data_IF_420642377617
#
_entry.id   IF_420642377617
#
_cell.length_a   1.000
_cell.length_b   1.000
_cell.length_c   1.000
_cell.angle_alpha   90.00
_cell.angle_beta   90.00
_cell.angle_gamma   90.00
#
_symmetry.space_group_name_H-M   'P 1'
#
loop_
_entity.id
_entity.type
_entity.pdbx_description
1 polymer ?
#
# COMPACT_ATOMS: atom_id res chain seq x y z
N UNK A 1 -26.77 7.40 12.20
CA UNK A 1 -25.39 7.76 12.19
C UNK A 1 -24.83 8.47 13.50
N UNK A 2 -24.50 7.33 14.57
CA UNK A 2 -24.28 8.06 15.93
C UNK A 2 -22.37 8.31 15.84
N UNK A 3 -21.94 9.43 16.37
CA UNK A 3 -20.69 9.58 16.33
C UNK A 3 -20.28 8.89 17.26
N UNK A 4 -19.16 7.83 17.68
CA UNK A 4 -18.49 7.34 18.40
C UNK A 4 -17.46 8.16 19.14
N UNK A 5 -17.36 8.83 18.24
CA UNK A 5 -15.77 10.35 18.18
C UNK A 5 -15.87 11.21 16.86
N UNK A 6 -14.64 11.55 17.10
CA UNK A 6 -14.17 12.68 15.94
C UNK A 6 -14.19 12.52 14.68
N UNK A 7 -13.56 10.83 14.09
CA UNK A 7 -12.95 10.21 13.07
C UNK A 7 -13.46 8.77 12.81
N UNK A 8 -14.64 8.14 14.00
CA UNK A 8 -15.77 7.37 13.88
C UNK A 8 -17.30 7.42 14.24
N UNK A 9 -17.50 6.91 12.84
CA UNK A 9 -19.31 6.97 12.93
C UNK A 9 -19.53 5.16 12.97
N UNK A 10 -20.70 5.13 13.99
CA UNK A 10 -21.48 3.66 13.64
C UNK A 10 -22.83 4.20 13.30
N UNK A 11 -23.47 2.96 12.63
CA UNK A 11 -24.68 3.36 11.95
C UNK A 11 -25.14 1.80 12.15
N UNK A 12 -26.53 1.84 11.31
CA UNK A 12 -27.24 0.66 11.33
C UNK A 12 -27.86 0.48 10.14
N UNK A 13 -27.54 -0.68 9.32
CA UNK A 13 -28.44 -0.43 7.95
C UNK A 13 -29.15 -2.16 8.28
N UNK A 14 -29.88 -2.50 8.30
CA UNK A 14 -31.12 -3.46 8.72
C UNK A 14 -30.31 -4.24 9.57
N UNK A 15 -29.85 -5.28 9.70
CA UNK A 15 -29.37 -6.20 10.36
C UNK A 15 -27.50 -5.78 10.66
N UNK A 16 -27.05 -4.95 9.52
CA UNK A 16 -25.53 -4.45 9.46
C UNK A 16 -25.30 -3.60 10.21
N UNK A 17 -24.37 -3.65 11.38
CA UNK A 17 -23.63 -2.44 11.70
C UNK A 17 -22.32 -1.81 10.86
N UNK A 18 -22.92 -0.59 10.43
CA UNK A 18 -21.87 0.22 9.39
C UNK A 18 -20.92 0.78 10.68
N UNK A 19 -19.41 0.45 10.36
CA UNK A 19 -18.00 1.29 11.10
C UNK A 19 -17.86 2.32 9.76
N UNK A 20 -18.20 3.81 10.11
CA UNK A 20 -17.07 4.19 9.35
C UNK A 20 -16.03 5.23 9.55
N UNK A 21 -14.86 4.84 9.27
CA UNK A 21 -13.70 5.92 9.58
C UNK A 21 -13.29 7.06 8.70
N UNK A 22 -12.77 7.88 9.73
CA UNK A 22 -12.64 9.15 8.53
C UNK A 22 -11.62 10.05 9.26
N UNK A 23 -10.29 9.53 8.96
CA UNK A 23 -9.18 10.46 9.70
C UNK A 23 -8.18 11.29 8.26
N UNK A 24 -8.53 12.46 7.73
CA UNK A 24 -8.48 12.82 6.81
C UNK A 24 -6.38 13.12 7.22
N UNK A 25 -5.46 13.29 5.81
CA UNK A 25 -5.92 12.74 4.44
C UNK A 25 -6.18 11.32 4.39
N UNK A 26 -5.53 10.72 4.70
CA UNK A 26 -4.97 9.02 4.25
C UNK A 26 -5.53 8.06 5.51
N UNK A 27 -6.53 8.48 6.49
CA UNK A 27 -6.92 7.71 7.43
C UNK A 27 -5.94 6.85 8.11
N UNK A 28 -4.71 7.74 8.66
CA UNK A 28 -3.81 7.23 9.49
C UNK A 28 -4.56 6.45 10.89
N UNK A 29 -3.75 4.76 11.20
CA UNK A 29 -3.98 4.70 12.62
C UNK A 29 -3.90 5.34 13.64
N UNK A 30 -3.80 7.04 14.00
CA UNK A 30 -3.87 7.53 14.95
C UNK A 30 -4.80 7.30 16.25
N UNK A 31 -4.29 7.53 17.38
CA UNK A 31 -5.21 7.15 18.75
C UNK A 31 -6.60 7.31 18.66
N UNK A 32 -6.99 8.66 18.36
CA UNK A 32 -8.14 8.57 18.28
C UNK A 32 -8.80 7.13 17.30
N UNK A 33 -8.65 7.25 16.08
CA UNK A 33 -8.70 6.23 14.98
C UNK A 33 -8.83 4.90 15.81
N UNK A 34 -7.94 4.37 16.82
CA UNK A 34 -7.76 2.90 16.80
C UNK A 34 -8.90 2.47 18.13
N UNK A 35 -8.86 3.66 18.55
CA UNK A 35 -10.18 3.87 20.36
C UNK A 35 -11.34 4.03 19.57
N UNK A 36 -11.85 4.77 18.51
CA UNK A 36 -13.29 5.24 17.75
C UNK A 36 -13.70 3.68 17.27
N UNK A 37 -12.36 2.83 16.85
CA UNK A 37 -12.52 1.57 15.96
C UNK A 37 -13.18 0.59 17.31
N UNK A 38 -12.29 0.17 18.07
CA UNK A 38 -12.46 -0.98 18.79
C UNK A 38 -13.93 -0.39 19.92
N UNK A 39 -14.27 0.83 19.88
CA UNK A 39 -15.47 1.20 20.52
C UNK A 39 -16.83 0.61 19.74
N UNK A 40 -16.74 1.43 18.82
CA UNK A 40 -17.61 0.80 17.27
C UNK A 40 -17.50 -0.85 17.36
N UNK A 41 -16.73 -1.39 17.51
CA UNK A 41 -16.82 -2.93 17.64
C UNK A 41 -17.12 -3.67 18.29
N UNK A 42 -17.13 -2.63 19.76
CA UNK A 42 -17.43 -3.53 21.07
C UNK A 42 -19.07 -3.34 20.88
N UNK A 43 -19.43 -2.08 20.33
CA UNK A 43 -20.83 -1.66 20.55
C UNK A 43 -21.88 -2.46 19.59
N UNK A 44 -21.30 -2.65 18.46
CA UNK A 44 -21.56 -3.58 17.27
C UNK A 44 -21.94 -5.40 17.59
N UNK A 45 -20.57 -5.38 18.00
CA UNK A 45 -20.82 -6.81 19.46
C UNK A 45 -21.80 -7.30 20.18
N UNK A 46 -22.12 -5.97 20.97
CA UNK A 46 -23.02 -6.23 21.80
C UNK A 46 -24.18 -6.26 21.80
N UNK A 47 -24.90 -5.40 20.68
CA UNK A 47 -26.05 -4.62 19.79
C UNK A 47 -26.43 -6.74 19.25
N UNK A 48 -27.71 -7.10 19.94
CA UNK A 48 -28.52 -8.22 19.67
C UNK A 48 -29.07 -7.96 18.17
N UNK A 49 -29.48 -6.63 17.78
CA UNK A 49 -30.06 -6.55 16.73
C UNK A 49 -29.32 -6.23 15.30
N UNK A 50 -27.63 -6.70 15.79
CA UNK A 50 -26.62 -6.60 14.76
C UNK A 50 -26.48 -7.75 14.20
N UNK A 51 -26.47 -8.64 12.79
CA UNK A 51 -26.03 -10.09 12.67
C UNK A 51 -24.41 -9.80 12.10
N UNK A 52 -23.94 -8.92 11.46
CA UNK A 52 -22.75 -8.39 10.97
C UNK A 52 -22.32 -7.13 11.17
N UNK A 53 -21.18 -6.95 10.67
CA UNK A 53 -20.57 -5.50 10.61
C UNK A 53 -19.61 -5.46 9.57
N UNK A 54 -19.87 -4.16 9.08
CA UNK A 54 -19.01 -3.58 7.48
C UNK A 54 -18.38 -2.32 8.24
N UNK A 55 -17.18 -2.96 8.31
CA UNK A 55 -16.27 -2.09 8.16
C UNK A 55 -15.43 -1.01 6.88
N UNK A 56 -15.75 0.24 6.68
CA UNK A 56 -15.12 0.93 5.75
C UNK A 56 -15.04 2.13 6.20
N UNK A 57 -13.88 3.00 5.23
CA UNK A 57 -13.84 4.14 5.14
C UNK A 57 -14.25 5.51 4.61
N UNK A 58 -13.82 6.78 4.85
CA UNK A 58 -14.57 7.98 3.89
C UNK A 58 -13.18 8.46 3.31
N UNK A 59 -13.30 9.48 2.86
CA UNK A 59 -12.15 10.27 1.78
C UNK A 59 -11.35 9.48 1.05
N UNK A 60 -10.56 9.63 0.45
CA UNK A 60 -9.94 9.26 -0.87
C UNK A 60 -9.13 7.78 -0.61
N UNK A 61 -9.10 7.07 0.65
CA UNK A 61 -8.52 5.66 0.77
C UNK A 61 -8.89 5.27 2.04
N UNK A 62 -8.75 3.55 2.01
CA UNK A 62 -8.87 2.85 3.10
C UNK A 62 -7.59 3.54 4.24
N UNK A 63 -7.29 2.19 5.13
CA UNK A 63 -6.09 2.96 6.23
C UNK A 63 -4.81 2.79 5.38
N UNK A 64 -4.23 3.97 5.57
CA UNK A 64 -2.72 3.81 4.55
C UNK A 64 -1.74 3.76 5.74
N UNK A 65 -1.87 2.88 6.80
CA UNK A 65 -0.94 2.50 8.06
C UNK A 65 -0.86 3.45 9.43
N UNK A 66 0.11 3.26 10.10
CA UNK A 66 -0.27 3.96 11.25
C UNK A 66 0.33 5.32 11.07
N UNK A 67 0.33 6.42 12.15
CA UNK A 67 0.39 7.24 12.21
C UNK A 67 1.96 7.36 12.46
N UNK A 68 3.13 7.36 11.64
CA UNK A 68 4.40 7.11 11.83
C UNK A 68 4.89 8.96 12.94
N UNK A 69 4.33 9.52 12.89
CA UNK A 69 4.28 10.83 13.88
C UNK A 69 4.17 10.48 15.48
N UNK A 70 3.48 9.11 15.39
CA UNK A 70 3.29 8.57 16.98
C UNK A 70 4.38 7.27 17.89
N UNK A 71 5.08 7.00 16.52
CA UNK A 71 5.85 6.33 16.51
C UNK A 71 7.26 6.78 17.80
N UNK A 72 7.63 7.79 18.11
CA UNK A 72 8.22 7.90 19.16
C UNK A 72 7.79 8.53 20.56
N UNK A 73 6.65 8.55 20.55
CA UNK A 73 5.36 8.90 21.53
C UNK A 73 5.32 7.84 22.36
N UNK A 74 4.79 8.14 23.71
CA UNK A 74 4.32 7.05 24.56
C UNK A 74 3.19 6.71 23.77
N UNK A 75 3.12 5.27 23.82
CA UNK A 75 1.98 4.93 23.47
C UNK A 75 0.46 5.35 24.51
N UNK A 76 -0.58 5.67 24.00
CA UNK A 76 -1.90 5.77 24.78
C UNK A 76 -3.06 5.13 24.39
N UNK A 77 -3.81 4.95 25.04
CA UNK A 77 -5.08 4.41 24.80
C UNK A 77 -4.93 3.08 24.32
N UNK A 78 -5.86 3.17 23.32
CA UNK A 78 -6.11 1.51 22.84
C UNK A 78 -4.83 1.39 21.70
N UNK A 79 -4.45 -0.39 21.77
CA UNK A 79 -2.97 -0.26 20.87
C UNK A 79 -3.97 -1.03 19.64
N UNK A 80 -3.69 -0.82 18.67
CA UNK A 80 -4.00 -1.42 17.15
C UNK A 80 -4.02 -3.08 17.37
N UNK A 81 -2.96 -3.41 18.44
CA UNK A 81 -3.20 -5.14 18.49
C UNK A 81 -4.49 -5.37 19.73
N UNK A 82 -4.83 -4.52 20.57
CA UNK A 82 -6.35 -4.83 21.21
C UNK A 82 -7.53 -4.01 20.19
N UNK A 83 -7.32 -3.86 19.19
CA UNK A 83 -8.79 -3.75 18.29
C UNK A 83 -8.42 -5.20 17.07
N UNK A 84 -7.23 -5.80 17.05
CA UNK A 84 -7.22 -7.11 16.02
C UNK A 84 -7.79 -7.97 17.03
N UNK A 85 -7.31 -8.01 18.13
CA UNK A 85 -7.62 -9.22 19.58
C UNK A 85 -9.58 -8.76 19.43
N UNK A 86 -10.08 -7.80 19.67
CA UNK A 86 -11.59 -7.55 19.52
C UNK A 86 -12.06 -8.11 18.43
N UNK A 87 -11.35 -8.05 17.05
CA UNK A 87 -11.84 -8.62 15.46
C UNK A 87 -11.77 -9.79 15.40
N UNK A 88 -10.35 -10.19 16.07
CA UNK A 88 -10.46 -12.00 16.21
C UNK A 88 -11.34 -12.43 16.64
N UNK A 89 -11.89 -12.30 18.05
CA UNK A 89 -12.28 -12.51 19.12
C UNK A 89 -14.13 -12.11 18.54
N UNK A 90 -14.86 -11.63 17.46
CA UNK A 90 -15.88 -10.79 17.25
C UNK A 90 -16.49 -12.68 16.59
N UNK A 91 -17.72 -12.75 17.31
CA UNK A 91 -18.66 -13.64 17.18
C UNK A 91 -19.86 -13.22 15.60
N UNK A 92 -19.66 -12.29 15.66
CA UNK A 92 -20.51 -11.85 13.91
C UNK A 92 -19.56 -11.41 12.88
N UNK A 93 -19.89 -11.95 12.20
CA UNK A 93 -19.17 -11.55 10.71
C UNK A 93 -18.68 -10.46 10.35
N UNK A 94 -17.64 -9.88 10.06
CA UNK A 94 -16.97 -8.75 9.77
C UNK A 94 -16.64 -8.67 8.44
N UNK A 95 -17.24 -7.82 7.36
CA UNK A 95 -16.85 -7.43 6.22
C UNK A 95 -16.16 -6.16 5.98
N UNK A 96 -14.98 -6.18 5.50
CA UNK A 96 -14.26 -5.02 5.51
C UNK A 96 -14.05 -4.59 3.99
N UNK A 97 -14.32 -3.29 3.54
CA UNK A 97 -14.75 -2.69 2.37
C UNK A 97 -13.30 -1.68 1.93
N UNK A 98 -12.90 -1.76 0.99
CA UNK A 98 -11.44 -1.32 0.63
C UNK A 98 -11.41 -0.82 -0.89
N UNK A 99 -11.32 0.88 -0.46
CA UNK A 99 -11.11 1.92 -1.53
C UNK A 99 -9.60 1.97 -1.35
N UNK A 100 -8.56 3.02 -2.25
CA UNK A 100 -7.61 3.60 -2.46
C UNK A 100 -6.48 2.79 -1.99
N UNK A 101 -5.93 2.48 -0.93
CA UNK A 101 -4.82 2.09 -0.77
C UNK A 101 -5.43 1.43 0.85
N UNK A 102 -4.79 -0.25 1.42
CA UNK A 102 -5.38 -0.75 2.38
C UNK A 102 -3.34 -1.43 2.57
N UNK A 103 -2.62 -0.22 3.40
CA UNK A 103 -1.20 -0.40 3.57
C UNK A 103 -0.33 -0.42 5.01
N UNK A 104 0.07 -1.30 5.33
CA UNK A 104 0.86 -1.65 6.40
C UNK A 104 -0.02 -2.30 7.68
N UNK A 105 -0.21 -1.08 8.90
CA UNK A 105 -1.28 -1.04 9.67
C UNK A 105 -2.77 -1.43 8.60
N UNK A 106 -3.11 -0.82 8.18
CA UNK A 106 -4.29 -0.94 7.49
C UNK A 106 -4.53 -1.91 6.57
N UNK A 107 -3.36 -2.75 5.78
CA UNK A 107 -4.02 -4.03 5.30
C UNK A 107 -3.88 -4.94 6.70
N UNK A 108 -2.81 -5.25 7.49
CA UNK A 108 -3.48 -5.98 8.89
C UNK A 108 -4.30 -5.65 9.56
N UNK A 109 -5.27 -4.11 9.68
CA UNK A 109 -6.61 -4.20 10.23
C UNK A 109 -7.65 -5.10 9.20
N UNK A 110 -7.34 -5.47 7.44
CA UNK A 110 -8.67 -5.71 6.93
C UNK A 110 -8.28 -6.79 6.74
N UNK A 111 -6.81 -7.80 7.37
CA UNK A 111 -7.01 -9.17 7.53
C UNK A 111 -7.21 -9.81 8.70
N UNK A 112 -7.64 -9.07 9.61
CA UNK A 112 -8.19 -9.51 10.85
C UNK A 112 -10.10 -9.52 10.84
N UNK A 113 -10.28 -8.72 9.50
CA UNK A 113 -11.65 -8.95 8.98
C UNK A 113 -12.12 -10.72 8.50
N UNK A 114 -13.60 -11.01 8.60
CA UNK A 114 -13.82 -12.33 8.41
C UNK A 114 -13.90 -12.31 7.05
N UNK A 115 -14.13 -11.30 6.18
CA UNK A 115 -14.28 -11.01 4.96
C UNK A 115 -13.82 -9.62 4.40
N UNK A 116 -13.25 -9.83 3.04
CA UNK A 116 -12.38 -8.39 2.10
C UNK A 116 -13.14 -8.10 0.90
N UNK A 117 -13.87 -7.01 0.76
CA UNK A 117 -14.20 -6.47 -0.54
C UNK A 117 -13.49 -4.99 -0.84
N UNK A 118 -13.66 -5.05 -2.37
CA UNK A 118 -12.50 -4.11 -2.71
C UNK A 118 -12.69 -3.54 -4.25
N UNK A 119 -12.56 -1.99 -4.65
CA UNK A 119 -12.64 -2.05 -5.70
C UNK A 119 -11.61 -2.34 -6.59
N UNK A 120 -11.50 -2.34 -7.97
CA UNK A 120 -10.98 -2.95 -8.47
C UNK A 120 -9.24 -1.69 -8.64
N UNK A 121 -9.78 -0.58 -8.51
CA UNK A 121 -8.36 0.45 -8.34
C UNK A 121 -7.57 -0.14 -7.01
N UNK A 122 -8.06 -0.62 -6.00
CA UNK A 122 -7.96 -0.66 -4.45
C UNK A 122 -6.17 -1.06 -4.92
N UNK A 123 -5.41 -0.58 -3.89
CA UNK A 123 -3.54 -1.10 -3.42
C UNK A 123 -3.76 -1.79 -2.15
N UNK A 124 -2.98 -2.83 -2.04
CA UNK A 124 -3.00 -3.55 -0.87
C UNK A 124 -1.60 -4.36 -0.62
N UNK A 125 -0.89 -3.68 0.51
CA UNK A 125 0.41 -3.55 0.49
C UNK A 125 0.93 -3.82 2.14
N UNK A 126 2.12 -3.92 2.50
CA UNK A 126 3.09 -3.86 3.88
C UNK A 126 4.22 -3.40 3.22
N UNK A 127 4.25 -1.85 3.43
CA UNK A 127 5.88 -1.31 3.14
C UNK A 127 6.40 -1.05 4.21
N UNK A 128 6.49 -2.06 5.18
CA UNK A 128 7.01 -1.23 6.91
C UNK A 128 8.93 -1.43 6.04
N UNK A 129 9.21 -2.38 5.23
CA UNK A 129 10.72 -2.99 5.00
C UNK A 129 11.05 -0.95 4.63
N UNK A 130 10.48 -0.34 4.10
CA UNK A 130 10.59 1.17 3.50
C UNK A 130 11.40 1.99 4.20
N UNK A 131 10.68 1.55 5.74
CA UNK A 131 11.30 2.42 7.02
C UNK A 131 11.87 1.90 7.96
N UNK A 132 12.32 0.30 7.06
CA UNK A 132 13.14 0.12 8.00
C UNK A 132 12.54 -1.05 9.25
N UNK A 133 11.69 -1.14 9.30
CA UNK A 133 10.80 -2.02 10.08
C UNK A 133 9.81 -3.30 9.15
N UNK A 134 9.53 -4.15 10.42
CA UNK A 134 8.82 -5.22 9.74
C UNK A 134 7.13 -4.87 10.14
N UNK A 135 5.96 -5.40 9.28
CA UNK A 135 4.70 -5.64 10.16
C UNK A 135 4.76 -6.19 11.48
N UNK A 136 3.81 -5.12 12.32
CA UNK A 136 4.18 -5.45 13.46
C UNK A 136 3.02 -5.97 14.48
N UNK A 137 1.88 -5.84 13.59
CA UNK A 137 0.43 -6.41 14.18
C UNK A 137 -0.30 -7.53 13.31
N UNK A 138 0.33 -8.44 13.37
CA UNK A 138 -0.14 -9.77 12.73
C UNK A 138 -0.10 -10.10 10.66
N UNK A 139 0.89 -8.64 10.33
CA UNK A 139 0.67 -8.42 9.38
C UNK A 139 1.66 -10.06 8.28
N UNK A 140 2.78 -10.29 9.17
CA UNK A 140 3.70 -11.38 8.84
C UNK A 140 2.80 -12.78 9.09
N UNK A 141 1.98 -12.65 9.84
CA UNK A 141 1.25 -14.04 10.42
C UNK A 141 -0.17 -14.15 9.49
N UNK A 142 -0.93 -12.94 9.08
CA UNK A 142 -2.01 -13.52 8.48
C UNK A 142 -1.87 -13.30 7.22
N UNK A 143 -1.09 -12.68 6.20
CA UNK A 143 -0.87 -12.33 4.77
C UNK A 143 -0.53 -14.06 4.27
N UNK A 144 0.60 -14.70 4.49
CA UNK A 144 1.01 -16.09 4.34
C UNK A 144 -0.63 -16.93 4.66
N UNK A 145 -0.83 -16.96 5.26
CA UNK A 145 -2.44 -17.65 5.62
C UNK A 145 -3.19 -17.12 4.40
N UNK A 146 -3.47 -16.67 4.01
CA UNK A 146 -4.17 -15.80 3.53
C UNK A 146 -3.50 -16.03 1.58
N UNK A 147 -2.45 -15.36 1.06
CA UNK A 147 -2.24 -15.63 0.16
C UNK A 147 -0.58 -16.45 -0.35
N UNK A 148 -0.52 -17.26 0.57
CA UNK A 148 0.89 -17.90 0.55
C UNK A 148 2.49 -17.51 1.02
N UNK A 149 3.17 -18.60 1.26
CA UNK A 149 4.11 -18.05 1.94
C UNK A 149 5.14 -17.30 0.75
N UNK A 150 5.36 -18.17 -0.16
CA UNK A 150 6.06 -17.36 -1.40
C UNK A 150 5.34 -15.65 -1.65
N UNK A 151 4.47 -15.58 -1.87
CA UNK A 151 3.60 -14.18 -2.17
C UNK A 151 3.80 -13.02 -0.79
N UNK A 152 3.73 -13.88 0.21
CA UNK A 152 3.79 -12.93 1.61
C UNK A 152 5.52 -12.42 1.66
N UNK A 153 6.44 -13.54 1.54
CA UNK A 153 7.88 -12.95 1.61
C UNK A 153 7.82 -11.87 0.51
N UNK A 154 7.64 -11.86 -0.61
CA UNK A 154 7.95 -10.76 -1.96
C UNK A 154 7.18 -9.46 -1.23
N UNK A 155 5.92 -9.80 -0.68
CA UNK A 155 5.66 -8.23 -0.54
C UNK A 155 5.98 -7.82 1.02
N UNK A 156 6.18 -8.19 1.57
CA UNK A 156 6.59 -8.11 3.14
C UNK A 156 8.50 -7.56 2.79
N UNK A 157 8.73 -7.94 1.90
CA UNK A 157 10.59 -8.02 1.85
C UNK A 157 10.75 -6.82 0.69
N UNK A 158 9.87 -6.64 -0.61
CA UNK A 158 10.09 -5.60 -1.28
C UNK A 158 9.01 -4.08 -0.81
N UNK A 159 7.93 -4.36 0.03
CA UNK A 159 7.12 -3.34 0.65
C UNK A 159 6.15 -2.85 -0.80
N UNK A 160 6.29 -3.66 -1.80
CA UNK A 160 5.39 -3.15 -3.28
C UNK A 160 4.20 -3.71 -2.80
N UNK A 161 3.26 -2.86 -3.39
CA UNK A 161 1.32 -3.03 -3.32
C UNK A 161 1.13 -4.48 -4.15
N UNK A 162 0.33 -4.67 -3.85
CA UNK A 162 0.08 -5.68 -4.91
C UNK A 162 -1.78 -5.28 -5.62
N UNK A 163 -1.97 -5.37 -6.83
CA UNK A 163 -3.64 -5.30 -7.09
C UNK A 163 -4.58 -5.54 -6.64
N UNK A 164 -5.76 -4.91 -6.42
CA UNK A 164 -7.34 -5.50 -6.16
C UNK A 164 -7.53 -6.70 -6.50
N UNK A 165 -6.82 -7.28 -7.90
CA UNK A 165 -7.20 -8.18 -9.15
C UNK A 165 -6.19 -9.61 -8.26
N UNK A 166 -4.93 -9.05 -8.59
CA UNK A 166 -4.19 -10.00 -7.70
C UNK A 166 -4.81 -10.92 -6.25
N UNK A 167 -5.39 -9.92 -5.54
CA UNK A 167 -5.84 -10.07 -4.85
C UNK A 167 -6.67 -11.00 -3.99
N UNK A 168 -7.60 -10.39 -5.37
CA UNK A 168 -9.11 -11.61 -5.57
C UNK A 168 -8.46 -12.99 -5.97
N UNK A 169 -7.49 -13.31 -6.96
CA UNK A 169 -6.83 -14.10 -7.35
C UNK A 169 -5.85 -15.02 -5.98
N UNK A 170 -5.24 -14.43 -5.51
CA UNK A 170 -4.91 -15.16 -4.21
C UNK A 170 -5.45 -15.19 -3.41
N UNK A 171 -6.67 -14.92 -3.01
CA UNK A 171 -7.65 -14.95 -1.56
C UNK A 171 -7.11 -13.91 -0.76
N UNK A 172 -6.89 -12.59 -1.03
CA UNK A 172 -6.86 -11.69 -0.17
C UNK A 172 -7.52 -10.60 0.05
N UNK A 173 -8.38 -10.96 -1.29
CA UNK A 173 -10.03 -10.14 -1.54
C UNK A 173 -10.91 -11.11 -1.59
N UNK A 174 -11.81 -11.27 -1.45
CA UNK A 174 -13.33 -12.37 -1.51
C UNK A 174 -13.59 -11.88 -2.69
N UNK A 175 -14.23 -11.02 -2.91
CA UNK A 175 -14.70 -10.08 -4.40
C UNK A 175 -14.62 -8.65 -4.51
N UNK A 176 -14.56 -7.90 -5.50
CA UNK A 176 -14.42 -6.91 -6.54
C UNK A 176 -16.10 -6.10 -6.55
N UNK A 177 -15.85 -5.04 -5.98
CA UNK A 177 -17.05 -4.49 -6.07
C UNK A 177 -16.70 -3.03 -6.99
N UNK A 178 -18.00 -2.47 -7.72
CA UNK A 178 -17.95 -1.30 -8.53
C UNK A 178 -17.18 -0.30 -7.70
N UNK A 179 -16.56 0.86 -8.51
CA UNK A 179 -15.72 1.48 -7.88
C UNK A 179 -16.66 3.08 -7.36
N UNK A 180 -17.56 3.00 -7.77
CA UNK A 180 -18.37 4.39 -7.43
C UNK A 180 -19.71 3.46 -6.21
N UNK A 181 -19.83 2.57 -6.27
CA UNK A 181 -20.76 1.85 -5.08
C UNK A 181 -19.82 0.73 -4.36
N UNK A 182 -18.75 0.97 -4.02
CA UNK A 182 -18.28 0.25 -2.96
C UNK A 182 -19.28 0.00 -1.43
N UNK A 183 -19.61 0.81 -1.02
CA UNK A 183 -20.93 0.52 -0.01
C UNK A 183 -21.69 -0.01 -0.15
N UNK A 184 -22.66 0.27 -1.43
CA UNK A 184 -23.71 -0.40 -1.86
C UNK A 184 -24.01 -2.01 -1.76
N UNK A 185 -22.43 -2.21 -2.71
CA UNK A 185 -21.87 -3.96 -3.08
C UNK A 185 -21.61 -4.51 -2.00
N UNK A 186 -20.73 -4.19 -1.33
CA UNK A 186 -20.08 -4.23 0.34
C UNK A 186 -21.64 -4.48 1.34
N UNK A 187 -22.15 -3.71 1.25
CA UNK A 187 -23.84 -4.30 1.86
C UNK A 187 -24.59 -5.26 1.48
N UNK A 188 -24.67 -5.17 -0.07
CA UNK A 188 -25.02 -6.40 -0.53
C UNK A 188 -25.12 -7.63 -0.38
N UNK A 189 -23.45 -7.64 -0.58
CA UNK A 189 -22.28 -9.01 -0.34
C UNK A 189 -22.32 -9.40 1.37
N UNK A 190 -22.81 -8.55 2.28
CA UNK A 190 -22.70 -8.67 3.91
C UNK A 190 -24.31 -9.55 4.25
N UNK A 191 -24.94 -9.01 3.35
CA UNK A 191 -26.63 -9.52 3.40
C UNK A 191 -26.58 -10.84 2.69
N UNK A 192 -26.08 -10.93 1.78
CA UNK A 192 -25.41 -12.16 0.82
C UNK A 192 -24.86 -13.42 2.01
N UNK A 193 -24.43 -13.01 2.30
CA UNK A 193 -23.34 -14.25 3.37
C UNK A 193 -24.39 -14.08 4.18
N UNK A 194 -24.93 -13.51 5.27
CA UNK A 194 -26.10 -13.78 5.97
C UNK A 194 -26.80 -14.18 5.64
N UNK A 195 -27.56 -14.37 4.65
CA UNK A 195 -28.27 -15.27 4.03
C UNK A 195 -28.32 -16.42 3.69
N UNK A 196 -26.92 -16.65 3.02
CA UNK A 196 -26.49 -18.07 2.87
C UNK A 196 -25.86 -18.66 4.39
N UNK A 197 -26.36 -18.21 5.41
CA UNK A 197 -25.69 -19.27 6.70
C UNK A 197 -23.95 -19.01 6.60
N UNK A 198 -23.56 -18.19 6.29
CA UNK A 198 -21.96 -18.50 5.82
C UNK A 198 -21.17 -18.50 7.35
N UNK A 199 -20.18 -19.21 7.78
CA UNK A 199 -19.60 -18.99 9.18
C UNK A 199 -18.79 -18.12 8.95
N UNK A 200 -18.26 -17.91 10.21
CA UNK A 200 -17.36 -16.65 10.41
C UNK A 200 -15.92 -17.19 9.96
N UNK A 201 -14.75 -16.94 9.22
CA UNK A 201 -13.99 -17.42 8.70
C UNK A 201 -12.68 -16.90 9.23
N UNK A 202 -11.94 -17.30 10.73
CA UNK A 202 -11.19 -16.63 11.08
C UNK A 202 -9.78 -16.58 10.34
N UNK A 203 -8.83 -15.61 10.08
CA UNK A 203 -7.42 -15.76 9.17
C UNK A 203 -6.59 -16.47 9.87
N UNK A 204 -6.73 -16.51 11.34
CA UNK A 204 -5.61 -16.73 12.26
C UNK A 204 -5.93 -18.54 12.02
N UNK A 205 -6.70 -18.71 11.88
CA UNK A 205 -7.33 -20.75 12.13
C UNK A 205 -7.07 -21.25 10.14
N UNK A 206 -6.33 -19.88 9.68
CA UNK A 206 -6.35 -20.58 7.79
C UNK A 206 -5.16 -21.13 7.62
N UNK A 207 -4.72 -22.52 8.29
CA UNK A 207 -3.48 -23.15 8.01
C UNK A 207 -2.82 -23.58 7.04
N UNK A 208 -4.34 -23.62 6.00
CA UNK A 208 -4.01 -24.45 4.46
C UNK A 208 -2.73 -24.12 3.58
N UNK A 209 -2.33 -22.66 3.91
CA UNK A 209 -1.36 -22.22 2.91
C UNK A 209 0.38 -22.13 3.73
N UNK A 210 0.16 -22.78 4.92
CA UNK A 210 1.13 -22.34 6.20
C UNK A 210 1.72 -23.88 6.39
N UNK A 211 0.79 -24.78 6.61
CA UNK A 211 0.97 -26.10 6.77
C UNK A 211 1.92 -27.10 5.66
N UNK A 212 2.99 -27.48 6.20
CA UNK A 212 3.54 -28.81 4.89
C UNK A 212 4.40 -27.94 4.00
N UNK A 213 4.70 -26.44 4.39
CA UNK A 213 5.50 -25.31 3.42
C UNK A 213 6.94 -25.98 3.99
N UNK A 214 7.84 -26.39 2.60
CA UNK A 214 9.01 -26.98 2.28
C UNK A 214 9.79 -25.93 3.80
N UNK A 215 10.43 -26.22 4.27
CA UNK A 215 12.06 -25.02 5.17
C UNK A 215 12.99 -24.78 3.88
N UNK A 216 12.69 -25.32 3.20
CA UNK A 216 14.19 -24.74 1.92
C UNK A 216 13.30 -23.73 1.22
N UNK A 217 12.15 -23.18 1.31
CA UNK A 217 11.48 -21.64 0.84
C UNK A 217 12.03 -20.25 1.33
N UNK A 218 12.64 -20.44 2.53
CA UNK A 218 13.08 -19.54 3.12
C UNK A 218 14.54 -19.19 2.50
N UNK A 219 15.63 -20.51 2.67
CA UNK A 219 16.96 -20.40 2.23
C UNK A 219 16.85 -20.01 0.76
N UNK A 220 15.82 -20.47 0.07
CA UNK A 220 16.07 -20.28 -1.34
C UNK A 220 15.86 -18.84 -1.78
N UNK A 221 14.65 -17.92 -1.08
CA UNK A 221 14.58 -17.30 -1.10
C UNK A 221 15.65 -16.12 -0.70
N UNK A 222 15.74 -16.20 0.19
CA UNK A 222 17.38 -15.34 0.95
C UNK A 222 18.99 -15.33 -0.55
N UNK A 223 18.49 -16.68 -1.55
CA UNK A 223 19.46 -16.80 -2.72
C UNK A 223 18.99 -16.26 -3.52
N UNK A 224 18.09 -15.57 -4.06
CA UNK A 224 17.20 -15.07 -5.06
C UNK A 224 16.83 -13.90 -4.89
N UNK A 225 17.10 -13.41 -3.32
CA UNK A 225 16.99 -11.86 -3.40
C UNK A 225 18.34 -11.43 -2.87
N UNK A 226 18.68 -10.08 -2.84
CA UNK A 226 20.02 -9.27 -2.38
C UNK A 226 19.25 -7.90 -1.19
N UNK A 227 19.54 -8.43 -0.34
CA UNK A 227 19.00 -6.96 0.97
C UNK A 227 20.20 -6.41 1.14
N UNK A 228 21.22 -6.37 0.67
CA UNK A 228 22.55 -5.77 0.96
C UNK A 228 22.37 -4.26 1.61
N UNK A 229 22.45 -4.22 3.21
CA UNK A 229 22.64 -2.75 2.99
C UNK A 229 21.07 -2.66 4.02
N UNK A 230 20.17 -3.18 3.94
CA UNK A 230 18.97 -3.45 4.88
C UNK A 230 18.83 -4.56 6.16
N UNK A 231 18.44 -4.15 7.31
CA UNK A 231 18.28 -5.58 8.05
C UNK A 231 16.65 -5.86 8.00
N UNK A 232 15.89 -4.97 7.81
CA UNK A 232 14.82 -5.08 7.87
C UNK A 232 13.98 -6.15 7.08
N UNK A 233 14.33 -6.53 5.67
CA UNK A 233 14.05 -7.48 5.00
C UNK A 233 14.09 -8.95 5.52
N UNK A 234 15.49 -9.31 5.92
CA UNK A 234 15.70 -10.44 6.38
C UNK A 234 15.07 -10.59 7.96
N UNK A 235 14.45 -9.38 8.91
CA UNK A 235 13.71 -9.49 10.03
C UNK A 235 12.20 -10.23 9.46
N UNK A 236 11.91 -9.44 8.39
CA UNK A 236 10.63 -9.83 7.88
C UNK A 236 10.32 -10.93 7.27
N UNK A 237 11.31 -11.73 6.80
CA UNK A 237 11.63 -13.37 6.23
C UNK A 237 11.64 -14.02 7.45
N UNK A 238 12.19 -13.98 8.62
CA UNK A 238 12.41 -14.61 9.79
C UNK A 238 10.58 -14.60 10.51
N UNK A 239 10.17 -13.17 10.46
CA UNK A 239 8.86 -13.10 11.13
C UNK A 239 7.65 -14.09 10.19
N UNK A 240 8.06 -14.14 8.67
CA UNK A 240 7.16 -15.25 8.15
C UNK A 240 6.96 -16.14 8.27
N UNK A 241 8.79 -16.65 8.86
CA UNK A 241 8.94 -18.22 8.72
C UNK A 241 8.28 -19.08 9.93
N UNK A 242 8.36 -17.76 11.06
CA UNK A 242 7.42 -17.82 12.35
C UNK A 242 6.02 -17.91 12.37
N UNK A 243 5.74 -17.89 11.14
CA UNK A 243 3.80 -18.26 11.00
C UNK A 243 3.51 -19.61 10.79
N UNK A 244 4.88 -20.26 9.66
CA UNK A 244 4.92 -21.69 9.41
C UNK A 244 5.59 -22.57 10.78
N UNK A 245 6.35 -22.11 11.42
CA UNK A 245 7.19 -22.96 12.59
C UNK A 245 6.74 -22.71 13.71
N UNK A 246 5.57 -21.73 14.05
CA UNK A 246 5.22 -21.62 15.31
C UNK A 246 3.49 -21.63 15.59
N UNK A 247 3.13 -21.98 16.77
CA UNK A 247 1.64 -21.65 16.89
C UNK A 247 1.23 -19.61 17.11
N UNK A 248 0.21 -19.80 16.15
CA UNK A 248 -0.45 -18.21 16.02
C UNK A 248 0.29 -17.09 16.97
N UNK A 249 0.04 -17.27 18.07
CA UNK A 249 -0.18 -16.40 18.90
C UNK A 249 1.54 -16.58 19.58
N UNK A 250 2.42 -17.42 19.95
CA UNK A 250 3.44 -17.10 19.97
C UNK A 250 4.59 -16.34 18.20
N UNK A 251 3.86 -16.68 17.34
CA UNK A 251 4.15 -15.93 16.16
C UNK A 251 4.09 -14.81 16.17
N UNK A 252 2.80 -14.17 16.33
CA UNK A 252 2.33 -12.75 16.73
C UNK A 252 3.10 -12.04 17.71
N UNK A 253 3.32 -12.43 18.93
CA UNK A 253 4.49 -12.57 19.84
C UNK A 253 5.84 -12.29 19.89
N UNK A 254 6.54 -12.66 18.82
CA UNK A 254 7.78 -12.97 17.99
C UNK A 254 8.03 -11.47 16.74
N UNK A 255 6.56 -11.64 16.35
CA UNK A 255 6.76 -10.19 15.19
C UNK A 255 7.31 -9.14 15.74
N UNK A 256 6.05 -8.88 17.29
CA UNK A 256 5.92 -7.87 17.69
C UNK A 256 7.43 -7.35 18.13
N UNK A 257 7.93 -8.38 18.94
CA UNK A 257 9.43 -8.34 19.49
C UNK A 257 10.46 -7.69 18.16
N UNK A 258 10.54 -8.14 17.17
CA UNK A 258 11.05 -7.80 15.94
C UNK A 258 10.70 -6.39 15.63
N UNK A 259 9.44 -6.39 15.53
CA UNK A 259 9.12 -4.81 15.13
C UNK A 259 9.71 -3.94 16.33
N UNK A 260 9.51 -3.82 17.27
CA UNK A 260 10.43 -3.25 18.42
C UNK A 260 11.37 -2.65 18.52
N UNK A 261 12.57 -3.97 18.05
CA UNK A 261 14.10 -3.71 17.62
C UNK A 261 14.41 -3.38 16.41
N UNK A 262 13.53 -3.39 15.61
CA UNK A 262 13.43 -2.78 13.94
C UNK A 262 13.88 -1.33 14.24
N UNK A 263 12.28 -0.68 14.70
CA UNK A 263 12.19 0.50 15.53
C UNK A 263 13.10 1.58 16.12
N UNK A 264 13.74 0.49 16.90
CA UNK A 264 14.68 1.23 18.03
C UNK A 264 15.91 1.40 17.07
N UNK A 265 16.68 0.20 16.12
CA UNK A 265 17.69 0.53 15.20
C UNK A 265 17.79 1.55 14.94
N UNK A 266 19.14 1.79 14.39
CA UNK A 266 19.93 3.13 13.44
C UNK A 266 19.09 2.69 12.17
N UNK A 267 18.99 1.80 11.26
CA UNK A 267 18.71 1.70 10.32
C UNK A 267 16.91 2.27 9.89
N UNK A 268 15.98 1.51 11.11
CA UNK A 268 14.75 2.36 10.63
C UNK A 268 15.28 3.58 10.91
N UNK A 269 15.62 4.57 11.97
CA UNK A 269 15.45 5.81 12.22
C UNK A 269 15.78 6.80 10.98
N UNK A 270 17.33 5.82 10.41
CA UNK A 270 17.80 6.54 9.08
C UNK A 270 16.30 6.63 7.85
N UNK A 271 15.77 5.75 7.99
CA UNK A 271 14.73 5.48 7.06
C UNK A 271 13.46 6.33 7.07
N UNK A 272 13.12 6.50 7.89
CA UNK A 272 12.20 7.48 8.87
C UNK A 272 12.54 8.72 8.64
N UNK A 273 13.29 8.82 8.77
CA UNK A 273 14.04 10.38 8.43
C UNK A 273 13.91 10.82 7.20
N UNK A 274 15.06 9.95 5.97
CA UNK A 274 14.50 10.07 4.64
C UNK A 274 13.30 10.23 4.05
N UNK A 275 12.46 9.48 4.49
CA UNK A 275 10.89 9.64 4.48
C UNK A 275 10.37 10.78 4.80
N UNK A 276 10.59 11.34 6.15
CA UNK A 276 10.16 12.54 6.43
C UNK A 276 10.78 13.94 5.53
N UNK A 277 12.29 13.97 4.83
CA UNK A 277 13.33 14.65 4.92
C UNK A 277 12.33 15.22 3.34
N UNK A 278 11.76 13.58 2.44
CA UNK A 278 11.52 13.84 1.14
C UNK A 278 10.42 14.63 0.61
N UNK A 279 9.75 14.31 2.23
CA UNK A 279 8.41 15.36 2.29
C UNK A 279 8.61 16.80 2.49
N UNK A 280 9.61 16.86 3.12
CA UNK A 280 9.79 18.36 3.56
C UNK A 280 10.69 19.26 2.38
N UNK A 281 11.21 18.64 1.58
CA UNK A 281 12.27 19.29 0.66
C UNK A 281 11.24 19.73 -0.52
N UNK A 282 9.53 19.88 -0.52
CA UNK A 282 8.87 20.13 -1.17
C UNK A 282 8.56 21.55 -0.51
N UNK A 283 8.69 21.51 0.56
CA UNK A 283 8.24 23.02 1.86
C UNK A 283 9.42 23.93 1.86
N UNK A 284 9.64 24.75 0.91
CA UNK A 284 10.24 26.04 0.93
C UNK A 284 10.03 26.77 1.60
N UNK A 285 10.69 27.52 2.76
CA UNK A 285 10.27 28.06 3.92
C UNK A 285 10.36 30.16 2.65
N UNK A 286 9.12 30.51 2.96
CA UNK A 286 8.66 31.51 2.72
C UNK A 286 7.93 31.59 1.37
N UNK A 287 7.61 30.26 0.78
CA UNK A 287 6.87 30.01 0.06
C UNK A 287 5.47 29.11 0.39
N UNK A 288 4.26 29.87 -0.14
CA UNK A 288 2.96 29.82 0.28
C UNK A 288 2.81 28.26 -0.49
N UNK A 289 1.54 27.47 0.67
CA UNK A 289 1.49 26.04 -0.16
C UNK A 289 0.50 26.76 -1.23
N UNK A 290 -0.59 27.47 -1.85
CA UNK A 290 -0.93 28.26 -2.39
C UNK A 290 -0.68 28.75 -3.83
N UNK A 291 0.47 29.49 -3.34
CA UNK A 291 1.46 29.87 -4.75
C UNK A 291 1.43 29.35 -5.96
N UNK A 292 0.94 29.90 -7.12
CA UNK A 292 0.02 29.86 -7.81
C UNK A 292 1.61 29.50 -8.99
N UNK A 293 1.31 28.24 -10.00
CA UNK A 293 2.27 27.52 -10.85
C UNK A 293 1.90 28.03 -12.03
N UNK A 294 3.25 28.03 -12.64
CA UNK A 294 3.21 28.06 -14.01
C UNK A 294 2.48 26.88 -15.09
N UNK A 295 1.57 27.00 -16.09
CA UNK A 295 1.52 25.23 -16.06
C UNK A 295 2.49 25.83 -17.64
N UNK A 296 3.23 24.47 -17.35
CA UNK A 296 4.26 23.72 -18.60
C UNK A 296 3.64 22.66 -19.53
N UNK A 297 3.21 22.99 -20.71
CA UNK A 297 2.64 22.46 -21.44
C UNK A 297 3.82 21.82 -22.28
N UNK A 298 4.93 22.23 -22.72
CA UNK A 298 5.83 21.56 -23.55
C UNK A 298 7.01 21.70 -22.96
N UNK A 299 8.51 21.64 -23.41
CA UNK A 299 9.34 21.71 -22.86
C UNK A 299 10.73 21.85 -23.87
N UNK A 300 11.57 22.66 -23.67
CA UNK A 300 12.82 22.65 -24.85
C UNK A 300 14.16 21.85 -23.79
N UNK A 301 15.05 21.69 -24.57
CA UNK A 301 16.30 21.11 -24.23
C UNK A 301 17.09 21.75 -25.01
N UNK A 302 18.32 21.96 -24.85
CA UNK A 302 19.30 22.48 -25.73
C UNK A 302 20.79 21.52 -25.25
N UNK A 303 21.31 20.72 -26.04
CA UNK A 303 22.02 19.77 -26.33
C UNK A 303 21.31 18.23 -26.60
N UNK A 304 22.05 17.66 -27.16
CA UNK A 304 21.09 16.16 -27.56
C UNK A 304 22.44 14.95 -26.61
N UNK A 305 23.34 15.44 -26.23
CA UNK A 305 24.20 14.23 -25.46
C UNK A 305 23.50 14.13 -24.26
N UNK A 306 24.52 13.14 -23.74
CA UNK A 306 24.02 11.78 -22.53
C UNK A 306 23.31 12.38 -21.38
N UNK A 307 23.20 13.85 -20.68
CA UNK A 307 22.44 14.81 -20.28
C UNK A 307 20.57 15.31 -20.72
N UNK A 308 20.85 15.78 -22.27
CA UNK A 308 20.28 15.99 -22.54
C UNK A 308 19.24 15.36 -23.45
N UNK A 309 19.48 14.20 -23.77
CA UNK A 309 18.73 13.13 -23.82
C UNK A 309 18.01 12.59 -22.35
N UNK A 310 18.59 12.18 -21.59
CA UNK A 310 18.16 12.03 -19.65
C UNK A 310 17.17 12.99 -19.52
N UNK A 311 17.65 14.29 -19.52
CA UNK A 311 16.52 15.17 -19.22
C UNK A 311 15.30 15.36 -20.26
N UNK A 312 15.45 14.92 -21.01
CA UNK A 312 14.09 14.61 -22.64
C UNK A 312 13.42 13.75 -21.77
N UNK A 313 14.09 12.45 -21.64
CA UNK A 313 13.22 11.16 -21.15
C UNK A 313 12.25 11.15 -19.82
N UNK A 314 12.81 11.97 -18.92
CA UNK A 314 12.18 12.47 -18.05
C UNK A 314 10.88 13.44 -18.27
N UNK A 315 10.76 13.83 -18.80
CA UNK A 315 9.87 14.99 -19.31
C UNK A 315 8.89 14.43 -20.42
N UNK A 316 9.06 13.40 -21.45
CA UNK A 316 8.29 12.64 -22.07
C UNK A 316 7.96 11.54 -20.82
N UNK A 317 8.34 10.98 -20.23
CA UNK A 317 8.30 10.08 -19.26
C UNK A 317 6.48 10.17 -18.10
N UNK A 318 6.91 12.02 -18.21
CA UNK A 318 5.59 12.81 -17.75
C UNK A 318 4.94 13.02 -18.44
N UNK A 319 5.04 12.64 -20.13
CA UNK A 319 3.69 12.76 -20.85
C UNK A 319 3.73 14.05 -21.46
N UNK A 320 4.70 14.76 -21.08
CA UNK A 320 5.33 16.31 -21.34
C UNK A 320 5.87 16.44 -23.05
N UNK A 321 5.74 16.73 -23.66
CA UNK A 321 5.95 17.14 -25.64
C UNK A 321 7.70 18.00 -24.72
N UNK A 322 8.35 17.00 -25.83
CA UNK A 322 10.26 17.59 -25.63
C UNK A 322 10.20 18.44 -26.77
N UNK A 323 11.39 19.59 -27.11
CA UNK A 323 11.95 19.66 -28.22
C UNK A 323 13.31 19.89 -28.05
N UNK A 324 14.35 18.99 -28.25
CA UNK A 324 15.81 18.99 -28.50
C UNK A 324 16.26 19.65 -29.33
N UNK A 325 17.50 20.20 -29.45
CA UNK A 325 18.04 21.47 -29.81
C UNK A 325 19.25 20.98 -29.97
N UNK A 326 20.04 21.23 -31.67
CA UNK A 326 21.22 20.68 -31.24
C UNK A 326 22.03 21.82 -32.46
N UNK A 327 23.67 21.74 -32.39
CA UNK A 327 24.04 22.62 -33.54
C UNK A 327 23.90 21.72 -34.86
N UNK A 328 24.56 20.14 -34.29
CA UNK A 328 25.06 19.47 -35.38
C UNK A 328 24.09 18.45 -35.57
N UNK A 329 23.89 17.87 -37.11
CA UNK A 329 23.03 17.23 -37.72
C UNK A 329 23.46 15.29 -36.95
N UNK A 330 24.54 15.39 -37.05
CA UNK A 330 24.68 14.02 -36.38
C UNK A 330 24.74 14.10 -35.06
N UNK A 331 25.47 14.78 -34.40
CA UNK A 331 25.02 14.91 -32.67
C UNK A 331 23.53 14.73 -33.10
N UNK A 332 22.27 15.32 -32.93
CA UNK A 332 20.70 14.94 -32.96
C UNK A 332 20.72 13.58 -33.26
N UNK A 333 21.12 13.23 -33.97
CA UNK A 333 20.49 11.85 -34.57
C UNK A 333 21.38 10.69 -33.56
N UNK A 334 22.75 10.74 -33.04
CA UNK A 334 23.09 9.74 -32.31
C UNK A 334 22.46 10.24 -30.74
N UNK A 335 21.98 11.55 -30.17
CA UNK A 335 21.35 11.68 -29.45
C UNK A 335 19.69 11.40 -29.06
N UNK A 336 18.92 11.02 -30.51
CA UNK A 336 17.48 10.73 -30.41
C UNK A 336 18.33 8.93 -30.08
N UNK A 337 18.80 8.56 -30.85
CA UNK A 337 18.97 7.00 -31.61
C UNK A 337 19.35 6.32 -30.23
N UNK A 338 20.09 6.63 -29.01
CA UNK A 338 20.50 6.83 -27.50
C UNK A 338 19.38 6.89 -27.20
N UNK A 339 18.19 7.49 -27.17
CA UNK A 339 17.00 7.63 -26.35
C UNK A 339 15.98 6.28 -26.77
N UNK A 340 16.46 6.48 -27.98
CA UNK A 340 15.37 5.39 -28.37
C UNK A 340 15.58 3.90 -28.24
N UNK A 341 16.86 3.31 -28.10
CA UNK A 341 17.53 2.59 -27.30
C UNK A 341 17.26 1.96 -26.33
N UNK A 342 17.21 2.96 -24.91
CA UNK A 342 16.92 3.15 -23.62
C UNK A 342 15.74 2.90 -23.58
N UNK A 343 14.88 3.52 -24.33
CA UNK A 343 13.59 2.75 -24.32
C UNK A 343 13.19 1.08 -24.74
N UNK A 344 14.13 1.03 -25.52
CA UNK A 344 13.72 -0.47 -25.89
C UNK A 344 14.65 -1.51 -24.84
N UNK A 345 15.11 -0.79 -24.27
CA UNK A 345 16.27 -1.82 -23.16
C UNK A 345 15.09 -1.70 -22.15
N UNK A 346 14.49 -0.92 -21.89
CA UNK A 346 13.55 -1.18 -20.61
C UNK A 346 12.25 -1.72 -20.86
N UNK A 347 11.86 -1.80 -22.68
CA UNK A 347 10.80 -2.51 -22.87
C UNK A 347 11.31 -4.14 -22.66
N UNK A 348 12.73 -4.71 -23.26
CA UNK A 348 13.31 -6.02 -23.05
C UNK A 348 13.49 -6.43 -21.20
N UNK A 349 13.53 -5.64 -20.60
CA UNK A 349 13.50 -5.49 -19.41
C UNK A 349 11.90 -5.91 -18.60
N UNK A 350 10.93 -5.61 -18.99
CA UNK A 350 9.82 -5.59 -18.84
C UNK A 350 9.16 -4.46 -18.04
N UNK A 351 9.98 -2.94 -18.34
CA UNK A 351 9.76 -1.89 -17.51
C UNK A 351 8.44 -1.03 -17.71
N UNK A 352 8.21 -1.22 -18.98
CA UNK A 352 7.34 -0.43 -20.01
C UNK A 352 6.99 -1.38 -21.30
N UNK A 353 5.94 -1.52 -21.57
CA UNK A 353 5.57 -1.97 -22.60
C UNK A 353 5.74 -0.98 -23.67
N UNK A 354 6.06 -1.94 -25.20
CA UNK A 354 6.03 -1.90 -26.50
C UNK A 354 5.86 -0.12 -26.97
N UNK A 355 4.41 -0.35 -26.44
CA UNK A 355 3.60 1.03 -26.87
C UNK A 355 3.50 2.29 -25.89
N UNK A 356 3.59 2.02 -25.03
CA UNK A 356 4.16 2.72 -23.94
C UNK A 356 5.05 3.74 -24.76
N UNK A 357 6.52 2.98 -24.81
CA UNK A 357 7.82 3.40 -25.05
C UNK A 357 7.66 4.01 -26.53
N UNK A 358 7.22 3.49 -27.61
CA UNK A 358 6.16 4.17 -28.47
C UNK A 358 5.98 5.88 -28.75
N UNK A 359 5.22 5.30 -27.49
CA UNK A 359 4.22 6.61 -27.13
C UNK A 359 5.20 7.97 -26.72
N UNK A 360 6.20 7.58 -25.65
CA UNK A 360 6.90 8.22 -24.63
C UNK A 360 8.02 8.92 -25.91
N UNK A 361 8.52 8.06 -26.56
CA UNK A 361 9.68 8.40 -27.39
C UNK A 361 9.27 9.62 -28.64
N UNK A 362 7.56 8.87 -29.10
CA UNK A 362 6.82 10.24 -30.24
C UNK A 362 6.76 11.27 -29.34
N UNK A 363 7.20 11.70 -28.46
CA UNK A 363 6.91 13.04 -27.66
C UNK A 363 8.27 13.77 -27.87
N UNK A 364 8.91 13.09 -28.20
CA UNK A 364 10.61 14.13 -28.27
C UNK A 364 10.64 14.35 -29.61
N UNK A 365 10.66 15.41 -30.31
CA UNK A 365 11.28 15.69 -31.49
C UNK A 365 12.61 16.10 -31.45
N UNK A 366 13.80 16.50 -32.52
CA UNK A 366 15.09 17.40 -32.67
C UNK A 366 14.53 18.59 -33.50
N UNK A 367 15.69 19.87 -33.31
CA UNK A 367 15.69 20.25 -34.27
C UNK A 367 17.19 20.71 -34.53
N UNK A 368 17.61 21.51 -35.29
CA UNK A 368 19.02 22.32 -35.61
C UNK A 368 18.41 24.09 -35.24
N UNK A 369 16.90 24.25 -34.69
CA UNK A 369 16.55 25.36 -35.19
C UNK A 369 16.43 26.15 -33.73
N UNK A 370 17.06 27.21 -32.89
CA UNK A 370 16.94 27.87 -31.29
C UNK A 370 15.22 27.96 -31.61
N UNK A 371 14.72 28.51 -32.68
CA UNK A 371 13.07 29.02 -32.69
C UNK A 371 12.28 28.38 -32.48
N UNK A 372 12.35 26.88 -32.88
CA UNK A 372 11.41 26.18 -32.85
C UNK A 372 10.75 25.15 -31.46
N UNK A 373 12.13 26.35 -30.63
CA UNK A 373 11.65 26.76 -28.79
C UNK A 373 10.61 27.50 -28.72
N UNK A 374 10.26 28.27 -29.59
CA UNK A 374 9.48 29.53 -29.29
C UNK A 374 8.07 29.02 -29.40
N UNK A 375 7.00 29.52 -28.26
CA UNK A 375 5.91 29.29 -28.28
C UNK A 375 5.22 30.78 -29.67
N UNK A 376 4.56 29.44 -30.63
CA UNK A 376 4.17 30.34 -32.24
C UNK A 376 2.23 30.26 -31.15
#
# INVERSE_FOLDING_TARGET
MTAINSVTDLARDGAVAVITLNNPPVNALSEAMREGLIAALREAEADSAVQATLLICAGRTFIAGADISEFDKKLTGASLRDVHTAMDAARKPIVVAIHGTALGGGLETAMCGHYRVAVPSAKLGQPEVALGLVPGAGGTQRLPRLIGVEKALEMVTDGKPISAADGLALGLVDALMPEQDLKSGALAFTRQLLADGKSIRHTRDRDEKVTGVPPQIFSDFRKSHNFRGFEAPEEAIKCVEAAVTMPFDHALDFEGRVFLACKDSLQSKAQRYAFFAERKAGKIPGLADDTPVLPVAKVGVIGAGLMGGGIATVFANASLPVTIVETDAAALARGLDTIKSNYESSVKRGRISEEEARARFARITGTLALEDLGDR
#
